data_IF_172961168624
#
_entry.id   IF_172961168624
#
_cell.length_a   1.000
_cell.length_b   1.000
_cell.length_c   1.000
_cell.angle_alpha   90.00
_cell.angle_beta   90.00
_cell.angle_gamma   90.00
#
_symmetry.space_group_name_H-M   'P 1'
#
loop_
_entity.id
_entity.type
_entity.pdbx_description
1 polymer ?
#
# COMPACT_ATOMS: atom_id res chain seq x y z
N UNK A 1 -10.98 -19.78 2.48
CA UNK A 1 -10.68 -18.97 3.11
C UNK A 1 -11.09 -17.42 2.52
N UNK A 2 -11.94 -16.54 3.71
CA UNK A 2 -12.67 -15.96 3.20
C UNK A 2 -11.52 -14.39 3.34
N UNK A 3 -11.62 -13.59 2.06
CA UNK A 3 -10.37 -12.93 1.93
C UNK A 3 -10.37 -11.32 2.70
N UNK A 4 -12.12 -11.33 3.38
CA UNK A 4 -12.08 -10.80 4.40
C UNK A 4 -11.26 -10.45 5.31
N UNK A 5 -10.87 -11.72 6.25
CA UNK A 5 -10.46 -12.58 7.17
C UNK A 5 -9.09 -12.37 6.82
N UNK A 6 -8.23 -12.40 5.96
CA UNK A 6 -6.79 -12.20 5.63
C UNK A 6 -6.78 -10.93 5.37
N UNK A 7 -7.58 -9.79 5.20
CA UNK A 7 -7.27 -8.15 4.89
C UNK A 7 -7.41 -7.61 6.30
N UNK A 8 -8.34 -8.20 7.42
CA UNK A 8 -8.00 -7.78 8.77
C UNK A 8 -7.12 -8.51 9.48
N UNK A 9 -6.45 -9.53 9.08
CA UNK A 9 -5.23 -9.47 9.37
C UNK A 9 -4.32 -8.83 9.12
N UNK A 10 -4.26 -8.96 8.05
CA UNK A 10 -3.44 -7.99 7.55
C UNK A 10 -3.48 -6.06 7.88
N UNK A 11 -4.38 -6.04 8.34
CA UNK A 11 -4.56 -4.66 8.70
C UNK A 11 -4.16 -4.17 10.06
N UNK A 12 -4.25 -5.56 10.69
CA UNK A 12 -3.63 -5.88 12.48
C UNK A 12 -1.85 -6.13 12.07
N UNK A 13 -1.03 -6.60 11.19
CA UNK A 13 0.18 -7.03 11.33
C UNK A 13 0.52 -5.32 10.54
N UNK A 14 0.04 -4.31 9.98
CA UNK A 14 0.42 -2.83 9.30
C UNK A 14 0.55 -2.08 10.65
N UNK A 15 -0.78 -2.62 11.81
CA UNK A 15 -0.62 -1.10 12.43
C UNK A 15 0.70 -0.72 13.37
N UNK A 16 0.88 0.66 13.25
CA UNK A 16 2.29 1.28 13.61
C UNK A 16 2.76 1.75 12.13
N UNK A 17 2.52 1.02 11.06
CA UNK A 17 3.59 1.30 9.82
C UNK A 17 2.83 2.39 8.85
N UNK A 18 3.45 3.91 9.44
CA UNK A 18 2.94 4.90 9.08
C UNK A 18 4.03 5.60 8.52
N UNK A 19 4.10 7.03 7.97
CA UNK A 19 5.19 7.53 7.24
C UNK A 19 5.94 7.92 7.54
N UNK A 20 5.53 8.33 9.47
CA UNK A 20 6.83 8.58 9.78
C UNK A 20 7.92 7.32 9.85
N UNK A 21 6.92 6.15 10.51
CA UNK A 21 7.97 5.15 11.08
C UNK A 21 8.35 4.65 9.87
N UNK A 22 8.19 5.05 8.69
CA UNK A 22 8.34 4.11 7.49
C UNK A 22 9.50 5.27 7.03
N UNK A 23 9.93 6.61 7.25
CA UNK A 23 10.79 7.48 7.03
C UNK A 23 12.04 7.24 8.16
N UNK A 24 11.43 6.94 9.33
CA UNK A 24 12.93 6.40 10.47
C UNK A 24 12.99 5.29 9.59
N UNK A 25 12.62 4.50 9.41
CA UNK A 25 12.87 2.69 8.86
C UNK A 25 13.86 2.95 7.51
N UNK A 26 13.56 4.22 6.93
CA UNK A 26 14.48 4.21 5.38
C UNK A 26 16.11 5.40 5.57
N UNK A 27 15.79 5.94 6.83
CA UNK A 27 16.38 7.42 7.03
C UNK A 27 16.29 8.91 5.92
N UNK A 28 16.74 9.72 6.12
CA UNK A 28 16.52 10.44 5.30
C UNK A 28 17.62 10.29 4.18
N UNK A 29 18.82 9.72 3.91
CA UNK A 29 19.11 9.42 2.88
C UNK A 29 18.33 8.45 1.62
N UNK A 30 17.71 7.20 2.56
CA UNK A 30 16.79 6.42 1.86
C UNK A 30 15.68 6.87 1.39
N UNK A 31 14.98 8.43 2.30
CA UNK A 31 13.79 8.99 1.94
C UNK A 31 14.26 9.76 0.53
N UNK A 32 15.06 10.11 0.21
CA UNK A 32 15.35 10.64 -0.86
C UNK A 32 15.81 10.42 -2.00
N UNK A 33 16.20 8.97 -1.46
CA UNK A 33 16.41 8.21 -3.01
C UNK A 33 15.01 7.25 -3.33
N UNK A 34 14.40 7.34 -2.65
CA UNK A 34 12.63 6.57 -3.09
C UNK A 34 12.13 7.59 -4.09
N UNK A 35 12.21 8.79 -3.45
CA UNK A 35 11.86 9.92 -4.23
C UNK A 35 12.43 10.06 -6.02
N UNK A 36 13.50 9.28 -5.99
CA UNK A 36 13.60 9.29 -7.23
C UNK A 36 13.91 7.85 -8.09
N UNK A 37 13.31 7.11 -7.72
CA UNK A 37 13.20 5.61 -8.03
C UNK A 37 14.40 4.89 -7.70
N UNK A 38 15.11 5.28 -6.45
CA UNK A 38 16.41 4.73 -5.89
C UNK A 38 16.25 3.78 -4.86
N UNK A 39 15.89 2.32 -4.62
CA UNK A 39 15.82 1.33 -4.02
C UNK A 39 16.66 1.52 -2.66
N UNK A 40 17.99 1.48 -3.36
CA UNK A 40 18.79 0.54 -2.56
C UNK A 40 19.50 1.53 -1.37
N UNK A 41 19.85 2.84 -1.41
CA UNK A 41 20.17 3.50 -0.28
C UNK A 41 18.79 3.12 1.04
N UNK A 42 17.78 2.86 0.54
CA UNK A 42 16.95 2.75 1.29
C UNK A 42 16.64 1.37 2.57
N UNK A 43 16.96 0.39 1.00
CA UNK A 43 17.01 -1.15 1.64
C UNK A 43 18.09 -1.58 2.41
N UNK A 44 19.28 -0.44 2.27
CA UNK A 44 20.81 -1.08 2.58
C UNK A 44 20.31 -0.01 4.48
N UNK A 45 19.54 1.04 4.59
CA UNK A 45 19.63 1.83 6.02
C UNK A 45 18.45 1.10 6.93
N UNK A 46 17.38 0.29 5.90
CA UNK A 46 16.45 -0.78 6.59
C UNK A 46 16.93 -2.03 7.19
N UNK A 47 17.89 -2.53 6.77
CA UNK A 47 18.60 -3.62 7.14
C UNK A 47 19.09 -3.50 7.87
N UNK A 48 19.61 -2.29 8.47
CA UNK A 48 20.33 -2.03 10.17
C UNK A 48 19.91 -1.24 11.12
N UNK A 49 18.20 -1.42 11.15
CA UNK A 49 17.21 -1.06 11.97
C UNK A 49 16.74 -2.45 12.40
N UNK A 50 16.67 -2.63 13.78
CA UNK A 50 15.88 -3.91 14.34
C UNK A 50 14.11 -3.56 14.07
N UNK A 51 13.54 -4.82 14.28
CA UNK A 51 12.05 -4.99 14.49
C UNK A 51 11.38 -4.86 13.14
N UNK A 52 9.98 -5.14 13.51
CA UNK A 52 8.83 -4.85 12.84
C UNK A 52 9.10 -4.25 11.27
N UNK A 53 8.98 -2.97 11.47
CA UNK A 53 8.60 -1.53 11.05
C UNK A 53 9.59 -1.50 9.41
N UNK A 54 10.84 -1.80 9.60
CA UNK A 54 12.09 -2.08 8.79
C UNK A 54 11.56 -3.11 8.02
N UNK A 55 11.31 -4.57 8.39
CA UNK A 55 10.58 -5.46 7.85
C UNK A 55 9.79 -5.62 6.72
N UNK A 56 8.72 -4.67 7.39
CA UNK A 56 7.13 -4.56 6.44
C UNK A 56 7.80 -3.24 5.17
N UNK A 57 8.86 -2.33 5.73
CA UNK A 57 9.06 -1.38 4.75
C UNK A 57 10.14 -2.00 3.32
N UNK A 58 10.62 -2.95 3.75
CA UNK A 58 11.62 -3.85 3.33
C UNK A 58 10.80 -4.96 2.16
N UNK A 59 9.78 -5.22 2.93
CA UNK A 59 8.56 -6.35 1.93
C UNK A 59 7.78 -5.61 1.13
N UNK A 60 6.53 -4.48 1.46
CA UNK A 60 5.78 -3.76 0.98
C UNK A 60 6.10 -2.43 0.41
N UNK A 61 6.98 -2.11 0.68
CA UNK A 61 7.49 -0.44 -0.01
C UNK A 61 8.72 -0.55 -0.73
N UNK A 62 9.40 -1.54 -0.54
CA UNK A 62 11.51 -1.61 -1.32
C UNK A 62 11.35 -2.55 -2.38
N UNK A 63 10.00 -3.63 -1.89
CA UNK A 63 9.97 -4.98 -2.69
C UNK A 63 11.18 -5.68 -2.69
N UNK A 64 11.66 -5.46 -1.41
CA UNK A 64 12.74 -6.40 -0.68
C UNK A 64 12.43 -8.10 -0.34
N UNK A 65 13.24 -9.19 -1.15
CA UNK A 65 13.27 -10.46 -0.39
C UNK A 65 13.32 -10.69 1.13
N UNK A 66 12.71 -11.08 2.01
CA UNK A 66 13.16 -11.21 3.35
C UNK A 66 13.54 -12.83 3.01
N UNK A 67 14.16 -13.37 4.52
CA UNK A 67 14.07 -14.72 5.15
C UNK A 67 12.53 -15.20 5.81
N UNK A 68 12.82 -16.36 5.51
CA UNK A 68 11.27 -17.18 6.35
C UNK A 68 11.55 -16.49 7.79
N UNK A 69 12.48 -16.42 8.59
CA UNK A 69 12.39 -15.81 10.15
C UNK A 69 11.94 -14.31 9.82
N UNK A 70 12.78 -13.91 9.12
CA UNK A 70 12.65 -12.32 9.03
C UNK A 70 10.94 -11.97 8.75
N UNK A 71 10.33 -12.73 7.66
CA UNK A 71 8.93 -13.03 7.67
C UNK A 71 7.95 -13.17 8.63
N UNK A 72 8.10 -14.22 9.30
CA UNK A 72 7.98 -14.84 10.65
C UNK A 72 8.10 -13.46 11.77
N UNK A 73 8.88 -12.69 11.79
CA UNK A 73 8.88 -11.44 12.50
C UNK A 73 7.69 -10.44 12.21
N UNK A 74 8.05 -10.53 11.00
CA UNK A 74 7.00 -8.85 10.33
C UNK A 74 5.46 -9.37 10.28
N UNK A 75 5.34 -10.78 10.05
CA UNK A 75 3.94 -11.15 9.69
C UNK A 75 3.04 -11.95 10.75
N UNK A 76 3.39 -12.31 12.27
CA UNK A 76 3.44 -13.05 12.85
C UNK A 76 1.81 -14.03 12.90
N UNK A 77 0.68 -13.10 12.54
CA UNK A 77 -0.39 -14.04 12.44
C UNK A 77 -1.03 -14.13 11.05
N UNK A 78 -0.03 -14.23 10.03
CA UNK A 78 -0.30 -14.52 8.75
C UNK A 78 0.68 -15.32 8.34
N UNK A 79 0.35 -16.81 8.26
CA UNK A 79 1.42 -17.97 7.54
C UNK A 79 1.93 -17.78 6.72
N UNK A 80 3.31 -18.01 6.25
CA UNK A 80 3.53 -18.05 4.76
C UNK A 80 3.17 -18.14 3.59
N UNK A 81 2.68 -19.49 4.01
CA UNK A 81 2.19 -20.29 2.82
C UNK A 81 0.54 -20.36 2.55
N UNK A 82 -0.31 -19.51 3.59
CA UNK A 82 -1.27 -18.83 3.26
C UNK A 82 -0.96 -17.58 2.44
N UNK A 83 0.12 -16.92 3.20
CA UNK A 83 0.02 -15.66 1.90
C UNK A 83 0.56 -15.89 0.42
N UNK A 84 1.08 -17.08 0.82
CA UNK A 84 1.27 -17.62 -0.67
C UNK A 84 0.01 -17.91 -1.65
N UNK A 85 -0.82 -18.90 -0.89
CA UNK A 85 -2.17 -19.56 -1.65
C UNK A 85 -2.92 -18.19 -1.68
N UNK A 86 -2.54 -16.96 -1.19
CA UNK A 86 -3.60 -15.89 -1.27
C UNK A 86 -3.30 -14.86 -2.83
N UNK A 87 -1.88 -15.21 -3.12
CA UNK A 87 -1.13 -14.47 -3.74
C UNK A 87 -0.50 -13.04 -3.07
N UNK A 88 -0.34 -12.71 -2.05
CA UNK A 88 -0.13 -11.64 -1.03
C UNK A 88 1.40 -11.60 -1.31
N UNK A 89 1.92 -13.26 -1.28
CA UNK A 89 3.70 -13.63 -1.09
C UNK A 89 4.26 -14.27 -2.61
N UNK A 90 5.38 -14.20 -2.40
CA UNK A 90 5.69 -15.20 -3.65
C UNK A 90 6.63 -16.20 -2.57
N UNK A 91 6.82 -17.27 -3.83
CA UNK A 91 7.70 -18.13 -2.84
C UNK A 91 9.20 -18.17 -2.34
N UNK A 92 9.51 -16.70 -3.30
CA UNK A 92 10.77 -16.37 -3.06
C UNK A 92 10.62 -14.93 -1.79
N UNK A 93 9.83 -15.34 -0.72
CA UNK A 93 9.10 -14.56 0.29
C UNK A 93 8.92 -12.98 -0.27
N UNK A 94 8.69 -12.53 -1.25
CA UNK A 94 8.13 -11.21 -1.78
C UNK A 94 7.49 -10.68 -1.83
N UNK A 95 6.57 -9.80 -1.89
CA UNK A 95 5.51 -8.83 -1.44
C UNK A 95 4.41 -8.56 -2.90
N UNK A 96 3.91 -9.21 -3.70
CA UNK A 96 3.65 -9.06 -4.87
C UNK A 96 2.60 -7.90 -5.10
N UNK A 97 2.23 -7.17 -4.04
CA UNK A 97 1.91 -5.62 -4.49
C UNK A 97 2.89 -4.64 -3.23
N UNK A 98 2.37 -3.83 -3.46
CA UNK A 98 3.10 -2.42 -2.42
C UNK A 98 1.88 -2.09 -1.73
N UNK A 99 2.74 -1.33 0.04
CA UNK A 99 2.02 -1.00 0.79
C UNK A 99 2.29 0.19 1.18
N UNK A 100 1.45 1.27 1.10
CA UNK A 100 2.50 2.73 1.34
C UNK A 100 1.13 3.45 2.25
N UNK A 101 1.79 4.10 3.18
CA UNK A 101 0.74 4.79 4.35
C UNK A 101 0.88 6.05 3.09
N UNK A 102 -0.23 7.03 2.87
CA UNK A 102 -0.96 7.86 2.36
C UNK A 102 -1.42 9.19 3.23
N UNK A 103 -0.94 10.32 3.73
CA UNK A 103 -1.89 11.18 3.69
C UNK A 103 -3.27 11.78 3.26
N UNK A 104 -3.80 12.29 4.31
CA UNK A 104 -5.03 12.62 3.80
C UNK A 104 -4.93 14.03 3.82
N UNK A 105 -5.70 15.05 3.18
CA UNK A 105 -5.60 16.28 3.39
C UNK A 105 -6.67 16.63 4.56
N UNK A 106 -6.12 17.55 5.35
CA UNK A 106 -6.93 18.27 6.81
C UNK A 106 -8.07 18.71 6.31
N UNK A 107 -8.37 19.24 5.20
CA UNK A 107 -9.91 19.35 5.10
C UNK A 107 -10.88 17.44 5.34
N UNK A 108 -10.39 16.74 5.23
CA UNK A 108 -10.72 15.44 5.16
C UNK A 108 -10.45 14.40 6.48
N UNK A 109 -10.28 15.32 7.67
CA UNK A 109 -9.99 15.04 8.73
C UNK A 109 -8.67 14.63 9.25
N UNK A 110 -7.70 14.82 7.82
CA UNK A 110 -5.91 14.41 8.27
C UNK A 110 -5.85 12.42 8.59
N UNK A 111 -5.11 12.51 8.81
CA UNK A 111 -4.35 11.20 9.43
C UNK A 111 -3.76 10.48 7.93
N UNK A 112 -3.41 9.55 8.02
CA UNK A 112 -3.14 8.55 6.70
C UNK A 112 -3.74 7.49 6.75
N UNK A 113 -4.13 6.91 5.27
CA UNK A 113 -4.87 5.44 4.69
C UNK A 113 -3.08 5.14 4.01
N UNK A 114 -3.46 3.26 4.33
CA UNK A 114 -2.61 2.42 3.87
C UNK A 114 -3.22 2.14 2.61
N UNK A 115 -2.68 2.77 1.50
CA UNK A 115 -3.09 2.08 -0.07
C UNK A 115 -1.66 1.01 -0.67
N UNK A 116 -2.64 -0.28 -1.14
CA UNK A 116 -1.93 -0.94 -1.88
C UNK A 116 -2.17 -0.54 -3.72
N UNK A 117 -0.99 -1.05 -4.27
CA UNK A 117 -1.30 -0.64 -5.23
C UNK A 117 0.09 -1.87 -6.08
N UNK A 118 -0.04 -2.08 -7.49
CA UNK A 118 1.03 -3.11 -8.50
C UNK A 118 2.50 -2.33 -8.04
N UNK A 119 2.92 -3.19 -7.75
CA UNK A 119 5.19 -3.00 -8.20
C UNK A 119 5.39 -2.08 -9.64
N UNK A 120 5.93 -1.26 -8.76
CA UNK A 120 6.82 -0.71 -10.49
C UNK A 120 8.15 0.09 -10.25
N UNK A 121 8.55 0.49 -10.43
CA UNK A 121 9.78 1.15 -11.21
C UNK A 121 10.94 1.13 -10.17
N UNK A 122 10.51 1.76 -8.79
CA UNK A 122 11.01 1.83 -7.08
C UNK A 122 11.60 0.30 -7.13
N UNK A 123 10.62 -0.61 -7.33
CA UNK A 123 10.95 -2.26 -6.90
C UNK A 123 11.15 -3.27 -8.21
N UNK A 124 11.77 -2.32 -9.14
CA UNK A 124 12.26 -2.91 -10.25
C UNK A 124 11.49 -3.44 -11.37
N UNK A 125 10.24 -3.47 -11.42
CA UNK A 125 9.27 -3.90 -11.96
C UNK A 125 8.55 -3.02 -13.03
N UNK A 126 8.91 -3.64 -14.55
CA UNK A 126 7.93 -2.66 -15.22
C UNK A 126 6.07 -2.44 -15.44
N UNK A 127 6.14 -1.42 -15.01
CA UNK A 127 4.35 -1.48 -15.17
C UNK A 127 3.61 -2.07 -16.68
N UNK A 128 2.83 -2.66 -16.53
CA UNK A 128 2.07 -3.27 -17.40
C UNK A 128 1.06 -2.57 -17.88
N UNK A 129 0.24 -2.94 -18.85
CA UNK A 129 -1.13 -2.18 -19.16
C UNK A 129 -1.85 -2.11 -18.33
N UNK A 130 -2.23 -2.99 -17.38
CA UNK A 130 -3.24 -3.11 -16.65
C UNK A 130 -2.68 -2.02 -14.97
N UNK A 131 -1.55 -1.74 -14.99
CA UNK A 131 -1.10 -1.41 -13.82
C UNK A 131 -1.40 -0.57 -13.38
N UNK A 132 -1.78 -1.00 -11.68
CA UNK A 132 -2.59 0.15 -10.62
C UNK A 132 -1.72 0.72 -10.00
N UNK A 133 -1.67 2.48 -10.41
CA UNK A 133 -0.31 2.86 -10.14
C UNK A 133 -0.41 3.39 -8.53
N UNK A 134 0.63 3.57 -7.86
CA UNK A 134 0.33 4.30 -6.13
C UNK A 134 0.14 5.91 -6.45
N UNK A 135 -0.33 6.41 -5.45
CA UNK A 135 -1.07 7.72 -4.91
C UNK A 135 0.32 8.67 -5.46
N UNK A 136 0.52 8.96 -6.60
CA UNK A 136 1.28 9.89 -7.13
C UNK A 136 0.83 11.61 -7.00
N UNK A 137 1.69 12.43 -7.39
CA UNK A 137 1.55 13.92 -6.99
C UNK A 137 0.62 14.47 -7.45
N UNK A 138 -0.28 14.25 -8.81
CA UNK A 138 -1.34 14.40 -8.97
C UNK A 138 -2.64 14.30 -8.45
N UNK A 139 -2.34 12.89 -7.87
CA UNK A 139 -3.90 12.29 -7.18
C UNK A 139 -3.52 13.08 -6.28
N UNK A 140 -2.64 13.47 -4.69
CA UNK A 140 -2.71 14.16 -3.98
C UNK A 140 -2.95 15.55 -3.63
N UNK A 141 -2.87 16.44 -5.02
CA UNK A 141 -3.03 17.75 -5.39
C UNK A 141 -4.75 17.46 -5.82
N UNK A 142 -5.39 16.50 -6.47
CA UNK A 142 -6.65 16.45 -7.01
C UNK A 142 -7.22 16.54 -5.73
N UNK A 143 -6.76 15.29 -4.45
CA UNK A 143 -7.60 15.59 -3.31
C UNK A 143 -7.62 16.56 -2.07
N UNK A 144 -6.18 17.37 -2.70
CA UNK A 144 -6.36 18.81 -1.88
C UNK A 144 -7.17 19.70 -2.31
N UNK A 145 -7.52 19.89 -3.55
CA UNK A 145 -8.95 20.27 -4.44
C UNK A 145 -9.77 20.24 -3.95
N UNK A 146 -10.32 18.66 -3.93
CA UNK A 146 -11.61 18.33 -4.18
C UNK A 146 -12.71 18.16 -2.21
N UNK A 147 -13.65 18.76 -2.75
CA UNK A 147 -14.92 19.18 -1.80
C UNK A 147 -15.89 17.44 -1.55
N UNK A 148 -15.82 16.88 -0.43
CA UNK A 148 -16.85 16.00 -0.24
C UNK A 148 -17.59 16.59 0.86
N UNK A 149 -18.85 16.61 1.00
CA UNK A 149 -20.04 16.44 2.02
C UNK A 149 -20.75 15.48 2.62
N UNK A 150 -20.65 14.63 3.88
CA UNK A 150 -21.58 14.12 4.34
C UNK A 150 -22.66 13.81 3.49
N UNK A 151 -23.30 12.53 3.38
CA UNK A 151 -24.37 12.09 2.29
C UNK A 151 -24.18 12.74 0.89
N UNK A 152 -23.56 13.26 0.54
CA UNK A 152 -23.22 13.23 -1.03
C UNK A 152 -22.91 11.95 -1.35
N UNK A 153 -23.71 11.61 -2.91
CA UNK A 153 -23.06 10.52 -3.83
C UNK A 153 -22.17 10.65 -4.65
N UNK A 154 -20.73 10.22 -4.80
CA UNK A 154 -19.62 10.30 -5.45
C UNK A 154 -19.28 9.16 -5.83
N UNK A 155 -19.05 9.30 -7.64
CA UNK A 155 -18.82 8.34 -8.74
C UNK A 155 -17.08 8.24 -8.69
N UNK A 156 -15.76 7.41 -8.46
CA UNK A 156 -14.68 7.67 -8.82
C UNK A 156 -14.41 6.67 -10.18
N UNK A 157 -14.35 7.78 -11.20
CA UNK A 157 -14.40 7.21 -12.36
C UNK A 157 -12.57 6.84 -12.93
N UNK A 158 -12.23 6.10 -12.97
CA UNK A 158 -10.79 5.27 -12.87
C UNK A 158 -10.31 5.15 -11.37
N UNK A 159 -10.80 4.65 -10.45
CA UNK A 159 -10.52 4.86 -9.59
C UNK A 159 -8.81 4.53 -8.94
N UNK A 160 -8.70 3.47 -9.48
CA UNK A 160 -7.16 2.89 -9.52
C UNK A 160 -7.32 2.25 -8.46
N UNK A 161 -5.95 2.54 -7.76
CA UNK A 161 -6.00 1.88 -6.02
C UNK A 161 -7.02 2.80 -5.09
N UNK A 162 -7.89 3.28 -5.70
CA UNK A 162 -9.27 3.50 -5.24
C UNK A 162 -9.05 5.12 -3.37
N UNK A 163 -7.62 5.54 -3.99
CA UNK A 163 -7.54 6.73 -2.86
C UNK A 163 -8.62 7.66 -2.70
N UNK A 164 -9.34 8.01 -3.73
CA UNK A 164 -10.09 9.36 -3.82
C UNK A 164 -11.88 8.64 -3.33
N UNK A 165 -12.26 7.41 -3.48
CA UNK A 165 -12.99 6.92 -3.34
C UNK A 165 -13.03 7.04 -1.52
N UNK A 166 -12.07 6.31 -1.28
CA UNK A 166 -11.28 6.35 0.36
C UNK A 166 -11.57 7.46 0.98
N UNK A 167 -11.02 8.24 0.15
CA UNK A 167 -10.94 9.91 1.27
C UNK A 167 -12.35 10.76 1.09
N UNK A 168 -13.39 10.19 -0.26
CA UNK A 168 -14.58 10.69 0.00
C UNK A 168 -15.78 9.65 1.31
N UNK A 169 -15.02 8.53 1.30
CA UNK A 169 -16.38 7.71 2.11
C UNK A 169 -15.54 8.38 3.49
N UNK A 170 -14.09 8.64 3.58
CA UNK A 170 -13.80 8.74 5.31
C UNK A 170 -14.57 10.32 5.57
N UNK A 171 -14.97 11.01 4.78
CA UNK A 171 -15.79 12.41 4.52
C UNK A 171 -16.93 12.34 4.74
N UNK A 172 -17.99 10.97 5.07
CA UNK A 172 -18.77 11.00 4.87
C UNK A 172 -19.88 10.37 3.78
N UNK A 173 -19.07 10.64 2.64
CA UNK A 173 -19.69 10.41 1.31
C UNK A 173 -20.02 8.80 0.80
N UNK A 174 -21.21 8.73 0.23
CA UNK A 174 -21.63 7.47 -0.30
C UNK A 174 -20.66 7.62 -1.84
N UNK A 175 -19.76 7.00 -1.62
CA UNK A 175 -19.10 6.18 -3.41
C UNK A 175 -19.16 5.04 -3.86
N UNK A 176 -19.42 5.31 -5.01
CA UNK A 176 -19.21 3.71 -5.86
C UNK A 176 -18.00 4.21 -6.72
N UNK A 177 -17.26 3.56 -6.78
CA UNK A 177 -16.10 3.28 -7.51
C UNK A 177 -16.30 2.24 -8.96
N UNK A 178 -15.37 3.09 -10.23
CA UNK A 178 -15.37 2.31 -11.25
C UNK A 178 -14.19 2.00 -12.23
N UNK A 179 -13.15 0.96 -12.22
CA UNK A 179 -11.98 1.01 -12.83
C UNK A 179 -12.63 0.51 -14.08
N UNK A 180 -11.65 1.09 -15.29
CA UNK A 180 -12.11 0.66 -16.33
C UNK A 180 -11.04 -0.31 -17.05
N UNK A 181 -10.46 -1.60 -15.66
CA UNK A 181 -9.69 -2.47 -16.08
C UNK A 181 -10.37 -3.56 -15.39
N UNK A 182 -11.29 -4.77 -16.26
CA UNK A 182 -11.72 -5.50 -15.77
C UNK A 182 -10.43 -6.68 -14.79
N UNK A 183 -10.32 -6.46 -13.51
CA UNK A 183 -10.24 -7.50 -12.61
C UNK A 183 -10.72 -7.43 -11.50
N UNK A 184 -12.43 -7.96 -12.79
CA UNK A 184 -13.30 -8.49 -11.56
C UNK A 184 -13.09 -9.66 -11.16
N UNK A 185 -12.99 -10.19 -9.75
CA UNK A 185 -13.13 -11.53 -9.24
C UNK A 185 -14.04 -12.22 -10.24
N UNK A 186 -13.93 -12.95 -10.98
CA UNK A 186 -14.60 -14.43 -11.34
C UNK A 186 -15.36 -14.58 -9.97
N UNK A 187 -16.54 -13.70 -9.10
CA UNK A 187 -17.30 -14.48 -8.31
C UNK A 187 -18.29 -15.26 -9.65
N UNK A 188 -18.43 -16.47 -9.79
CA UNK A 188 -19.39 -16.92 -10.12
C UNK A 188 -20.71 -16.55 -8.91
N UNK A 189 -21.87 -16.43 -9.85
CA UNK A 189 -23.35 -16.48 -9.33
C UNK A 189 -23.54 -16.61 -7.92
#
# INVERSE_FOLDING_TARGET
MELLGLADRLRRELDGYTAASVAEAVGRVGLSAIDREQRAPAVRHACTQPGRIPLLTRLFLLGHQLSEEEYAEAMPTVPLEEAIESGLMTRDVKATIAIRPVAIPDRHGGGELLIASDLGPLQDCLPAHDHVMPVGGATKTLAAMTAFEPGQSVLDLGAGCGYHALVAARSGARCTDRTGWLRQCDDTR
#
